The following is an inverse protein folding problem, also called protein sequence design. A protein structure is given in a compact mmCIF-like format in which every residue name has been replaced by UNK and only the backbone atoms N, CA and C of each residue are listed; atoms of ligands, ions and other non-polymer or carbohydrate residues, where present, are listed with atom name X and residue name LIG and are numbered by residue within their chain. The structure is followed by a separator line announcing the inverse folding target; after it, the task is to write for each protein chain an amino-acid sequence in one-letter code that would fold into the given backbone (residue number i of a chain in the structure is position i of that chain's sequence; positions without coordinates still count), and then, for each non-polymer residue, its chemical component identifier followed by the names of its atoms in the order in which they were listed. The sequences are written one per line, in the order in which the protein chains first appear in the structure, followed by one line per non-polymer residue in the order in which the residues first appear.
data_IF_205241413776
#
_entry.id   IF_205241413776
#
_cell.length_a   1.000
_cell.length_b   1.000
_cell.length_c   1.000
_cell.angle_alpha   90.00
_cell.angle_beta   90.00
_cell.angle_gamma   90.00
#
_symmetry.space_group_name_H-M   'P 1'
#
loop_
_entity.id
_entity.type
_entity.pdbx_description
1 polymer ?
#
# COMPACT_ATOMS: atom_id res chain seq x y z
N UNK A 1 -5.92 -12.34 3.70
CA UNK A 1 -7.34 -11.34 3.01
C UNK A 1 -7.93 -10.60 3.68
N UNK A 2 -7.82 -9.06 3.47
CA UNK A 2 -8.54 -7.87 4.29
C UNK A 2 -9.59 -7.55 2.68
N UNK A 3 -10.86 -7.07 3.16
CA UNK A 3 -11.69 -6.55 2.49
C UNK A 3 -11.74 -4.87 2.72
N UNK A 4 -11.14 -4.02 1.65
CA UNK A 4 -11.37 -2.39 2.19
C UNK A 4 -12.23 -2.05 2.00
N UNK A 5 -12.92 -1.01 2.27
CA UNK A 5 -14.26 -0.35 2.34
C UNK A 5 -13.64 1.08 2.29
N UNK A 6 -13.87 1.63 1.45
CA UNK A 6 -13.74 3.17 0.95
C UNK A 6 -14.88 4.06 1.04
N UNK A 7 -15.43 4.99 1.97
CA UNK A 7 -16.59 5.80 1.84
C UNK A 7 -15.97 6.96 1.21
N UNK A 8 -17.28 7.81 1.02
CA UNK A 8 -16.91 9.35 0.42
C UNK A 8 -16.02 10.76 1.18
N UNK A 9 -15.47 10.83 0.58
CA UNK A 9 -14.10 12.03 0.71
C UNK A 9 -12.61 10.93 1.66
N UNK A 10 -12.90 9.91 1.66
CA UNK A 10 -12.08 9.08 2.05
C UNK A 10 -10.97 8.37 1.41
N UNK A 11 -10.05 7.91 1.43
CA UNK A 11 -8.88 7.75 0.72
C UNK A 11 -7.80 6.99 1.40
N UNK A 12 -6.40 6.56 0.33
CA UNK A 12 -5.11 6.23 1.28
C UNK A 12 -4.10 7.21 1.30
N UNK A 13 -3.46 7.64 1.50
CA UNK A 13 -2.17 9.02 1.67
C UNK A 13 -1.16 8.12 1.00
N UNK A 14 -0.19 8.98 0.29
CA UNK A 14 1.17 8.42 -0.09
C UNK A 14 1.81 7.08 1.17
N UNK A 15 2.02 6.29 0.83
CA UNK A 15 2.95 4.89 1.88
C UNK A 15 3.57 3.89 0.63
N UNK A 16 4.18 3.19 1.68
CA UNK A 16 4.82 1.75 1.34
C UNK A 16 4.18 1.06 1.63
N UNK A 17 3.88 -0.21 1.43
CA UNK A 17 3.79 -1.39 2.16
C UNK A 17 4.79 -1.70 3.02
N UNK A 18 4.42 -2.41 4.22
CA UNK A 18 5.38 -3.59 4.96
C UNK A 18 5.77 -4.96 3.97
N UNK A 19 5.05 -5.05 3.39
CA UNK A 19 4.82 -6.90 2.90
C UNK A 19 5.44 -6.05 1.21
N UNK A 20 6.11 -7.33 0.89
CA UNK A 20 6.79 -6.78 -0.58
C UNK A 20 6.01 -7.39 -1.66
N UNK A 21 4.91 -7.81 -1.49
CA UNK A 21 4.00 -8.08 -3.18
C UNK A 21 2.61 -8.03 -2.11
N UNK A 22 1.52 -7.16 -2.83
CA UNK A 22 0.20 -6.99 -2.63
C UNK A 22 -0.59 -7.08 -3.92
N UNK A 23 -1.45 -8.01 -3.98
CA UNK A 23 -2.33 -8.43 -4.83
C UNK A 23 -3.45 -7.52 -4.30
N UNK A 24 -4.11 -7.06 -5.40
CA UNK A 24 -5.80 -6.38 -4.81
C UNK A 24 -6.92 -6.68 -6.16
N UNK A 25 -7.68 -7.13 -5.92
CA UNK A 25 -9.16 -7.54 -6.88
C UNK A 25 -10.28 -6.31 -6.67
N UNK A 26 -10.21 -5.71 -7.65
CA UNK A 26 -11.28 -4.55 -6.97
C UNK A 26 -12.63 -5.29 -7.60
N UNK A 27 -13.60 -4.95 -6.54
CA UNK A 27 -14.49 -5.40 -6.37
C UNK A 27 -15.75 -4.59 -6.91
N UNK A 28 -15.83 -3.34 -6.22
CA UNK A 28 -16.78 -1.96 -6.57
C UNK A 28 -15.91 -0.72 -6.55
N UNK A 29 -15.97 -0.12 -7.72
CA UNK A 29 -15.42 1.19 -7.55
C UNK A 29 -16.53 2.23 -7.37
N UNK A 30 -15.86 3.86 -6.60
CA UNK A 30 -16.98 4.74 -6.67
C UNK A 30 -17.71 5.40 -7.18
N UNK A 31 -18.24 6.29 -7.82
CA UNK A 31 -19.03 6.94 -9.10
C UNK A 31 -17.66 7.71 -9.55
N UNK A 32 -16.68 7.98 -8.82
CA UNK A 32 -16.01 8.91 -9.21
C UNK A 32 -14.77 8.94 -7.94
N UNK A 33 -13.05 9.28 -8.60
CA UNK A 33 -12.28 9.11 -7.59
C UNK A 33 -11.96 7.70 -7.15
N UNK A 34 -11.17 7.68 -6.02
CA UNK A 34 -10.22 5.87 -5.72
C UNK A 34 -9.65 5.49 -6.56
N UNK A 35 -9.03 6.69 -7.54
CA UNK A 35 -7.99 5.88 -8.58
C UNK A 35 -6.55 5.43 -8.04
N UNK A 36 -5.61 4.71 -8.13
CA UNK A 36 -4.49 4.11 -7.88
C UNK A 36 -3.82 4.74 -7.67
N UNK A 37 -2.88 5.64 -7.52
CA UNK A 37 -1.89 6.50 -7.68
C UNK A 37 -0.59 5.72 -7.63
N UNK A 38 0.63 5.42 -8.45
CA UNK A 38 1.64 5.17 -7.49
C UNK A 38 3.03 5.56 -8.49
N UNK A 39 4.10 5.36 -7.85
CA UNK A 39 5.12 5.38 -8.46
C UNK A 39 6.40 4.03 -8.30
N UNK A 40 6.43 3.87 -9.48
CA UNK A 40 7.04 1.93 -9.29
C UNK A 40 8.41 1.85 -8.91
N UNK A 41 9.38 1.16 -8.23
CA UNK A 41 10.77 1.38 -7.91
C UNK A 41 11.27 2.72 -7.52
N UNK A 42 10.34 3.37 -6.55
CA UNK A 42 10.73 4.08 -6.20
C UNK A 42 11.91 4.36 -5.13
N UNK A 43 11.67 3.23 -4.33
CA UNK A 43 13.25 2.99 -3.26
C UNK A 43 13.42 1.68 -3.37
N UNK A 44 14.72 0.92 -2.94
CA UNK A 44 15.62 -0.13 -2.85
C UNK A 44 15.68 -1.06 -1.53
N UNK A 45 15.86 -2.34 -1.83
CA UNK A 45 16.11 -3.08 -0.67
C UNK A 45 17.30 -2.18 0.58
N UNK A 46 18.11 -1.39 -0.01
CA UNK A 46 19.41 -0.64 0.79
C UNK A 46 18.64 0.71 0.90
N UNK A 47 18.01 1.45 -0.10
CA UNK A 47 17.85 2.97 -0.21
C UNK A 47 16.52 2.96 -0.08
N UNK A 48 16.00 4.27 0.63
CA UNK A 48 14.81 4.69 0.92
C UNK A 48 14.47 5.50 -0.19
N UNK A 49 16.09 6.23 -0.82
CA UNK A 49 15.60 7.26 -1.95
C UNK A 49 14.86 8.77 -1.26
N UNK A 50 14.87 9.02 -0.09
CA UNK A 50 14.47 10.10 0.87
C UNK A 50 13.61 11.66 -0.47
N UNK A 51 15.25 12.33 -0.74
CA UNK A 51 14.84 13.34 -1.92
C UNK A 51 13.97 13.07 -2.79
N UNK A 52 13.88 11.57 -3.47
CA UNK A 52 12.93 11.24 -4.50
C UNK A 52 11.41 11.05 -4.13
N UNK A 53 10.88 10.39 -2.73
CA UNK A 53 10.15 10.20 -1.97
C UNK A 53 9.64 11.81 -1.64
N UNK A 54 10.57 12.62 -1.24
CA UNK A 54 9.93 14.42 -0.64
C UNK A 54 9.87 14.58 -2.09
N UNK A 55 9.82 14.64 -3.52
CA UNK A 55 9.98 15.08 -4.64
C UNK A 55 8.03 14.90 -5.00
N UNK A 56 7.71 13.85 -4.88
CA UNK A 56 6.66 13.17 -5.06
C UNK A 56 5.54 13.62 -3.86
N UNK A 57 6.27 13.43 -2.74
CA UNK A 57 5.15 13.96 -1.37
C UNK A 57 4.83 15.98 -1.87
N UNK A 58 5.52 16.56 -2.81
CA UNK A 58 5.82 17.80 -2.90
C UNK A 58 5.29 18.35 -3.90
N UNK A 59 4.44 16.95 -4.67
CA UNK A 59 4.19 17.39 -5.96
C UNK A 59 5.25 18.09 -7.13
N UNK A 60 6.29 18.24 -6.73
CA UNK A 60 7.97 18.35 -7.62
C UNK A 60 8.25 17.24 -8.76
N UNK A 61 7.59 16.14 -9.13
CA UNK A 61 7.83 15.08 -9.82
C UNK A 61 6.59 14.39 -10.58
N UNK A 62 6.91 14.29 -11.76
CA UNK A 62 6.31 13.87 -13.01
C UNK A 62 6.09 12.06 -13.16
N UNK A 63 7.14 11.57 -12.28
CA UNK A 63 6.72 9.88 -12.08
C UNK A 63 5.74 9.48 -11.39
N UNK A 64 4.59 9.83 -11.55
CA UNK A 64 3.23 9.57 -10.32
C UNK A 64 2.60 8.90 -11.60
N UNK A 65 1.77 7.69 -11.59
CA UNK A 65 1.01 7.05 -12.84
C UNK A 65 0.01 7.05 -11.80
N UNK A 66 -0.96 6.72 -12.98
CA UNK A 66 -2.53 6.80 -12.63
C UNK A 66 -3.22 5.14 -13.43
N UNK A 67 -3.52 4.12 -12.34
CA UNK A 67 -4.19 3.24 -12.81
C UNK A 67 -5.45 2.93 -12.30
N UNK A 68 -6.65 2.93 -13.34
CA UNK A 68 -8.06 3.03 -13.04
C UNK A 68 -8.26 1.03 -13.13
N UNK A 69 -8.93 0.44 -12.20
CA UNK A 69 -9.44 -0.97 -12.13
C UNK A 69 -10.65 -0.46 -12.26
N UNK A 70 -11.21 -2.02 -13.26
CA UNK A 70 -12.80 -2.06 -13.37
C UNK A 70 -12.95 -2.89 -12.48
N UNK A 71 -13.82 -3.34 -12.16
CA UNK A 71 -14.61 -4.33 -11.12
C UNK A 71 -14.21 -5.51 -11.56
N UNK A 72 -13.50 -6.78 -11.06
CA UNK A 72 -13.17 -7.90 -11.98
C UNK A 72 -11.66 -8.18 -11.85
N UNK A 73 -10.92 -6.76 -11.85
CA UNK A 73 -9.44 -6.61 -12.29
C UNK A 73 -8.38 -7.37 -10.73
N UNK A 74 -8.09 -7.69 -11.29
CA UNK A 74 -6.41 -7.94 -10.47
C UNK A 74 -4.92 -7.39 -11.02
N UNK A 75 -4.96 -6.81 -9.52
CA UNK A 75 -3.74 -5.94 -10.05
C UNK A 75 -2.96 -6.28 -8.72
N UNK A 76 -1.37 -6.67 -9.20
CA UNK A 76 -0.04 -7.56 -8.82
C UNK A 76 1.05 -6.23 -8.69
N UNK A 77 1.66 -6.03 -7.53
CA UNK A 77 2.30 -4.68 -7.58
C UNK A 77 3.23 -4.97 -6.17
N UNK A 78 4.26 -4.80 -6.49
CA UNK A 78 5.87 -4.33 -5.20
C UNK A 78 5.94 -3.55 -4.08
N UNK A 79 5.11 -3.34 -3.10
CA UNK A 79 3.94 -2.17 -2.44
C UNK A 79 5.28 -1.63 -1.55
N UNK A 80 6.22 -2.99 -1.28
CA UNK A 80 7.21 -2.54 -0.30
C UNK A 80 8.55 -1.13 -0.91
N UNK A 81 8.26 -1.02 -2.49
CA UNK A 81 8.86 -0.42 -3.15
C UNK A 81 8.83 0.20 -4.49
N UNK A 82 7.25 0.77 -4.45
CA UNK A 82 6.82 1.56 -4.81
C UNK A 82 5.80 2.81 -3.96
N UNK A 83 5.62 3.73 -4.08
CA UNK A 83 5.31 4.79 -3.48
C UNK A 83 4.14 4.79 -4.16
N UNK A 84 2.76 4.28 -3.20
CA UNK A 84 1.27 4.73 -3.86
C UNK A 84 0.66 5.13 -2.92
N UNK A 85 -0.74 5.33 -3.73
CA UNK A 85 -1.99 6.34 -2.69
C UNK A 85 -3.47 5.53 -3.20
N UNK A 86 -4.25 6.23 -2.63
CA UNK A 86 -5.38 5.40 -3.23
C UNK A 86 -6.25 7.27 -3.50
N UNK A 87 -6.81 7.94 -4.08
CA UNK A 87 -7.21 9.39 -4.11
C UNK A 87 -8.47 8.83 -3.13
N UNK A 88 -9.30 9.67 -2.87
CA UNK A 88 -10.49 10.24 -2.32
C UNK A 88 -11.57 9.67 -3.26
N UNK A 89 -12.47 8.91 -2.50
CA UNK A 89 -13.76 8.45 -3.18
C UNK A 89 -14.95 9.61 -3.42
N UNK A 90 -15.58 9.77 -4.60
CA UNK A 90 -16.27 10.99 -4.86
C UNK A 90 -17.80 10.07 -4.75
N UNK A 91 -18.45 10.20 -3.94
CA UNK A 91 -20.78 10.64 -4.92
C UNK A 91 -20.64 8.95 -3.45
N UNK A 92 -22.04 9.01 -3.34
CA UNK A 92 -22.32 7.75 -2.29
C UNK A 92 -22.08 6.16 -2.56
N UNK A 93 -21.78 6.12 -3.78
CA UNK A 93 -21.33 4.63 -3.93
C UNK A 93 -19.79 4.14 -3.32
N UNK A 94 -19.51 3.30 -2.35
CA UNK A 94 -18.47 2.92 -1.52
C UNK A 94 -17.54 2.17 -2.74
N UNK A 95 -16.64 2.39 -1.98
CA UNK A 95 -15.48 1.46 -3.22
C UNK A 95 -14.89 0.09 -2.06
N UNK A 96 -14.55 -1.15 -2.74
CA UNK A 96 -14.52 -2.24 -2.26
C UNK A 96 -13.01 -3.22 -3.11
N UNK A 97 -12.62 -3.13 -2.29
CA UNK A 97 -11.32 -3.89 -2.83
C UNK A 97 -11.16 -5.26 -1.81
N UNK A 98 -10.70 -6.56 -2.27
CA UNK A 98 -9.90 -7.28 -1.80
C UNK A 98 -8.26 -7.33 -1.92
N UNK A 99 -7.82 -7.16 -0.51
CA UNK A 99 -6.19 -7.21 -0.52
C UNK A 99 -5.49 -8.63 -0.01
N UNK A 100 -4.66 -8.91 -0.41
CA UNK A 100 -4.26 -10.04 -0.31
C UNK A 100 -2.54 -9.63 -0.14
N UNK A 101 -1.66 -9.81 1.01
CA UNK A 101 0.07 -9.07 1.49
C UNK A 101 0.73 -10.57 1.00
N UNK A 102 1.23 -10.29 0.39
CA UNK A 102 2.81 -11.79 0.24
C UNK A 102 4.00 -11.30 0.65
N UNK A 103 4.93 -12.18 0.97
CA UNK A 103 6.02 -12.01 1.16
C UNK A 103 6.98 -13.01 0.81
N UNK A 104 8.53 -12.65 0.71
CA UNK A 104 9.14 -13.23 0.14
C UNK A 104 9.67 -15.04 0.80
N UNK A 105 9.95 -14.16 2.19
CA UNK A 105 10.04 -15.58 2.70
C UNK A 105 9.17 -15.80 3.84
N UNK A 106 9.04 -17.08 4.55
CA UNK A 106 8.23 -17.67 5.39
C UNK A 106 8.47 -17.03 6.48
N UNK A 107 7.37 -16.43 6.83
CA UNK A 107 7.41 -15.96 8.51
C UNK A 107 8.24 -14.46 9.12
N UNK A 108 8.00 -14.23 7.31
CA UNK A 108 8.08 -12.60 8.01
C UNK A 108 7.13 -11.94 8.02
N UNK A 109 7.02 -11.19 8.80
CA UNK A 109 5.81 -10.46 9.51
C UNK A 109 6.42 -8.53 9.51
N UNK A 110 5.20 -7.66 9.38
CA UNK A 110 5.41 -6.20 9.83
C UNK A 110 5.75 -5.87 11.19
N UNK A 111 6.39 -5.27 11.31
CA UNK A 111 6.99 -4.17 12.61
C UNK A 111 5.75 -4.63 13.79
N UNK A 112 5.47 -4.61 15.09
CA UNK A 112 4.95 -4.54 16.02
C UNK A 112 4.44 -3.04 16.15
N UNK A 113 4.90 -2.13 15.77
CA UNK A 113 4.35 -1.01 15.70
C UNK A 113 3.71 -0.34 14.49
N UNK A 114 4.11 -1.24 13.65
CA UNK A 114 3.02 -0.55 11.83
C UNK A 114 1.92 -1.52 12.18
N UNK A 115 1.60 -3.00 12.43
CA UNK A 115 0.83 -3.55 12.72
C UNK A 115 -0.33 -3.41 13.65
N UNK A 116 0.68 -2.78 14.77
CA UNK A 116 -0.86 -1.88 15.78
C UNK A 116 -1.07 -0.77 15.18
N UNK A 117 -0.55 -0.15 14.46
CA UNK A 117 -1.42 1.40 13.76
C UNK A 117 -2.49 0.84 12.66
N UNK A 118 -2.06 -0.52 11.66
CA UNK A 118 -2.92 -1.01 10.79
C UNK A 118 -4.57 -1.37 11.35
N UNK A 119 -3.98 -2.71 12.34
CA UNK A 119 -4.74 -3.32 12.61
C UNK A 119 -5.76 -2.97 14.15
N UNK A 120 -4.85 -2.53 14.88
CA UNK A 120 -5.06 -2.18 16.62
C UNK A 120 -4.80 -3.52 17.35
N UNK A 121 -3.76 -4.01 16.65
CA UNK A 121 -3.67 -5.50 17.41
C UNK A 121 -2.31 -5.95 17.05
N UNK A 122 -1.36 -6.74 18.23
CA UNK A 122 -0.46 -7.44 17.77
C UNK A 122 -0.32 -8.66 18.17
N UNK A 123 0.09 -9.78 17.41
CA UNK A 123 -0.12 -11.28 17.50
C UNK A 123 1.84 -11.39 17.95
N UNK A 124 1.34 -12.54 19.15
CA UNK A 124 3.18 -12.80 19.39
C UNK A 124 4.00 -13.21 18.69
N UNK A 125 3.47 -13.20 17.14
CA UNK A 125 4.56 -13.69 16.04
C UNK A 125 4.80 -12.84 15.80
N UNK A 126 4.69 -11.25 15.55
CA UNK A 126 5.33 -10.18 15.39
C UNK A 126 6.13 -9.35 16.44
N UNK A 127 6.03 -9.97 17.79
CA UNK A 127 7.29 -10.10 18.87
C UNK A 127 8.25 -10.87 18.20
N UNK A 128 7.97 -11.69 18.63
CA UNK A 128 9.11 -12.65 18.83
C UNK A 128 10.07 -12.66 16.60
N UNK A 129 8.85 -12.01 16.04
CA UNK A 129 9.82 -12.13 14.50
C UNK A 129 10.40 -10.44 14.35
N UNK A 130 10.01 -9.73 15.57
CA UNK A 130 10.47 -8.16 15.20
C UNK A 130 11.78 -8.16 14.77
N UNK A 131 11.90 -7.25 13.35
CA UNK A 131 13.67 -7.10 12.76
C UNK A 131 14.01 -8.27 12.13
N UNK A 132 13.21 -9.00 11.67
CA UNK A 132 13.47 -9.67 10.71
C UNK A 132 13.48 -9.89 9.10
N UNK A 133 14.01 -8.70 8.78
CA UNK A 133 13.78 -8.13 7.50
C UNK A 133 14.99 -8.41 6.89
N UNK A 134 15.09 -8.61 5.87
CA UNK A 134 16.18 -8.78 4.37
C UNK A 134 16.57 -6.91 4.01
N UNK A 135 15.74 -6.04 4.05
CA UNK A 135 16.36 -5.03 3.52
C UNK A 135 16.21 -4.25 4.55
N UNK A 136 17.10 -2.86 4.34
CA UNK A 136 17.55 -1.70 5.70
C UNK A 136 16.34 -0.49 5.43
N UNK A 137 15.07 -1.32 4.94
CA UNK A 137 14.27 -0.15 4.61
C UNK A 137 12.84 -0.08 6.55
N UNK A 138 12.13 1.05 6.32
CA UNK A 138 11.71 1.87 7.78
C UNK A 138 10.24 0.82 6.91
N UNK A 139 9.35 0.37 8.11
CA UNK A 139 7.94 -0.27 7.66
C UNK A 139 7.33 0.76 7.92
#
# INVERSE_FOLDING_TARGET
MIINLTEEGAGFPWHFDTNNFTVTLAIQNGEAGGEFEYVPALRTAKDEHYDAVQAVLDDRSDRARTLILEPGDLQLFKGRYALHRVKPVEGATRRYVAIFSFVEKEGMVGSPERTRQLYGRVLPIHLERAGHRDDALID
#
